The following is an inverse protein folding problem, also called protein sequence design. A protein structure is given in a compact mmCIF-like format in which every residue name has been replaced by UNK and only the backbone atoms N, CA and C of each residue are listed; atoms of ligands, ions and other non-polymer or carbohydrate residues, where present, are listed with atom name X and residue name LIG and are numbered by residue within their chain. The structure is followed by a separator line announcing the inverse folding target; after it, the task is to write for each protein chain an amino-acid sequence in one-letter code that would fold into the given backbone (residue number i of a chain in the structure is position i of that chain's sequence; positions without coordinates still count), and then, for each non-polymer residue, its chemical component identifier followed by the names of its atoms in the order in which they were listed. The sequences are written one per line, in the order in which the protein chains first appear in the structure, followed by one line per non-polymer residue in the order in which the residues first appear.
data_IF_455454432491
#
_entry.id   IF_455454432491
#
_cell.length_a   1.000
_cell.length_b   1.000
_cell.length_c   1.000
_cell.angle_alpha   90.00
_cell.angle_beta   90.00
_cell.angle_gamma   90.00
#
_symmetry.space_group_name_H-M   'P 1'
#
loop_
_entity.id
_entity.type
_entity.pdbx_description
1 polymer ?
#
# COMPACT_ATOMS: atom_id res chain seq x y z
N UNK A 1 12.59 10.55 -5.63
CA UNK A 1 12.44 10.28 -4.10
C UNK A 1 11.48 10.05 -3.20
N UNK A 2 11.50 8.95 -2.82
CA UNK A 2 10.35 7.96 -2.02
C UNK A 2 9.61 8.42 -1.35
N UNK A 3 9.61 9.74 -0.70
CA UNK A 3 8.82 10.93 0.14
C UNK A 3 7.76 11.25 -0.98
N UNK A 4 8.54 11.76 -1.97
CA UNK A 4 7.50 12.19 -3.04
C UNK A 4 6.34 11.27 -3.88
N UNK A 5 6.78 10.16 -3.67
CA UNK A 5 6.35 8.99 -4.30
C UNK A 5 5.16 8.24 -3.77
N UNK A 6 5.44 8.94 -2.31
CA UNK A 6 4.30 8.23 -0.75
C UNK A 6 3.39 8.79 -0.84
N UNK A 7 4.29 10.39 -0.88
CA UNK A 7 2.96 11.47 -0.59
C UNK A 7 1.76 11.40 -2.13
N UNK A 8 2.33 10.98 -3.20
CA UNK A 8 1.27 10.99 -4.47
C UNK A 8 0.21 9.73 -3.93
N UNK A 9 1.02 9.30 -3.52
CA UNK A 9 -0.41 7.65 -3.03
C UNK A 9 -1.13 7.88 -2.31
N UNK A 10 -0.63 9.00 -1.29
CA UNK A 10 -1.88 8.77 -0.21
C UNK A 10 -2.48 9.97 -0.99
N UNK A 11 -2.48 10.86 -1.59
CA UNK A 11 -2.72 12.12 -2.33
C UNK A 11 -4.38 11.04 -3.47
N UNK A 12 -3.46 10.18 -4.23
CA UNK A 12 -4.25 9.49 -4.93
C UNK A 12 -5.72 8.62 -3.91
N UNK A 13 -5.38 7.50 -3.41
CA UNK A 13 -5.94 7.24 -2.13
C UNK A 13 -7.13 8.26 -1.54
N UNK A 14 -7.17 9.24 -1.11
CA UNK A 14 -7.70 10.06 -0.66
C UNK A 14 -8.78 10.77 -1.28
N UNK A 15 -8.52 10.85 -2.82
CA UNK A 15 -9.19 10.88 -4.04
C UNK A 15 -10.04 10.08 -4.37
N UNK A 16 -10.18 9.13 -4.46
CA UNK A 16 -10.55 8.26 -4.59
C UNK A 16 -11.69 7.91 -4.22
N UNK A 17 -11.01 8.03 -2.31
CA UNK A 17 -11.98 7.98 -1.27
C UNK A 17 -13.49 9.44 -1.37
N UNK A 18 -12.23 10.95 -2.08
CA UNK A 18 -13.61 11.53 -2.00
C UNK A 18 -14.78 11.45 -3.23
N UNK A 19 -14.52 10.87 -4.49
CA UNK A 19 -15.23 10.28 -5.13
C UNK A 19 -15.99 8.82 -5.34
N UNK A 20 -15.54 8.30 -4.64
CA UNK A 20 -16.20 6.84 -3.85
C UNK A 20 -16.08 6.13 -5.09
N UNK A 21 -14.74 6.14 -5.80
CA UNK A 21 -14.25 5.65 -6.60
C UNK A 21 -14.03 4.27 -5.91
N UNK A 22 -14.06 3.10 -6.61
CA UNK A 22 -13.70 1.63 -6.31
C UNK A 22 -12.82 1.15 -7.17
N UNK A 23 -11.49 1.16 -7.05
CA UNK A 23 -10.58 0.62 -8.36
C UNK A 23 -10.55 -0.83 -8.34
N UNK A 24 -9.61 -1.42 -9.39
CA UNK A 24 -9.68 -2.72 -9.53
C UNK A 24 -8.74 -3.58 -8.36
N UNK A 25 -8.50 -4.65 -7.57
CA UNK A 25 -7.35 -5.16 -7.22
C UNK A 25 -5.79 -4.78 -7.11
N UNK A 26 -5.76 -4.78 -8.42
CA UNK A 26 -4.17 -4.56 -9.05
C UNK A 26 -3.80 -3.27 -9.10
N UNK A 27 -5.11 -2.26 -9.77
CA UNK A 27 -4.83 -0.89 -9.62
C UNK A 27 -4.71 -0.46 -8.40
N UNK A 28 -5.79 -0.60 -7.07
CA UNK A 28 -5.80 -0.78 -5.94
C UNK A 28 -4.32 -0.90 -5.36
N UNK A 29 -3.49 -1.91 -5.23
CA UNK A 29 -2.21 -2.73 -4.60
C UNK A 29 -1.31 -1.76 -5.46
N UNK A 30 -1.14 -1.46 -6.30
CA UNK A 30 -0.35 -0.76 -7.29
C UNK A 30 -0.25 0.81 -6.25
N UNK A 31 -1.14 0.93 -6.06
CA UNK A 31 -1.19 2.72 -5.06
C UNK A 31 -0.47 2.06 -3.45
N UNK A 32 -1.34 1.58 -2.94
CA UNK A 32 -1.58 0.67 -1.51
C UNK A 32 -0.28 0.21 -1.16
N UNK A 33 0.81 -0.38 -2.38
CA UNK A 33 2.18 -0.74 -2.36
C UNK A 33 3.54 0.04 -1.92
N UNK A 34 3.10 1.73 -2.57
CA UNK A 34 3.46 2.83 -2.35
C UNK A 34 3.39 3.51 -1.18
N UNK A 35 1.69 3.27 -0.93
CA UNK A 35 1.24 4.06 0.48
C UNK A 35 1.34 3.55 1.78
N UNK A 36 1.69 2.39 1.68
CA UNK A 36 2.31 1.60 2.94
C UNK A 36 3.89 1.84 3.52
N UNK A 37 4.12 2.80 2.74
CA UNK A 37 5.24 3.71 2.99
C UNK A 37 6.56 3.19 3.44
N UNK A 38 6.57 1.60 3.34
CA UNK A 38 7.78 0.71 3.75
C UNK A 38 9.29 1.06 2.38
N UNK A 39 9.06 1.46 1.47
CA UNK A 39 10.50 1.54 0.72
C UNK A 39 10.80 3.37 1.43
N UNK A 40 9.48 4.36 2.03
CA UNK A 40 9.86 5.83 2.43
C UNK A 40 10.87 5.35 3.58
N UNK A 41 10.41 4.71 4.70
CA UNK A 41 11.14 4.49 5.80
C UNK A 41 12.33 3.77 5.82
N UNK A 42 12.28 2.39 5.04
CA UNK A 42 14.00 2.15 4.40
C UNK A 42 14.84 3.24 4.33
N UNK A 43 14.45 4.52 3.25
CA UNK A 43 14.85 5.33 2.97
C UNK A 43 15.89 6.24 3.92
N UNK A 44 14.86 6.42 4.27
CA UNK A 44 15.08 7.65 5.60
C UNK A 44 16.23 6.67 6.76
N UNK A 45 15.51 5.49 6.81
CA UNK A 45 16.98 4.66 8.02
C UNK A 45 18.18 4.48 7.05
N UNK A 46 18.12 4.64 6.09
CA UNK A 46 19.50 4.50 5.31
C UNK A 46 20.54 5.97 5.05
N UNK A 47 19.87 7.21 5.80
CA UNK A 47 20.49 8.79 5.56
C UNK A 47 20.93 8.40 6.57
N UNK A 48 20.32 7.66 7.76
CA UNK A 48 21.77 8.22 8.53
C UNK A 48 22.93 6.87 8.81
N UNK A 49 22.83 5.89 8.47
CA UNK A 49 24.09 5.35 8.26
C UNK A 49 24.86 6.12 7.16
N UNK A 50 26.10 6.02 7.62
CA UNK A 50 27.30 6.83 7.03
C UNK A 50 27.30 6.75 5.27
N UNK A 51 28.39 8.02 4.96
CA UNK A 51 28.20 8.34 3.51
C UNK A 51 28.39 7.12 2.71
N UNK A 52 29.35 6.07 2.51
CA UNK A 52 29.66 5.42 1.75
C UNK A 52 28.62 3.82 2.28
N UNK A 53 28.09 3.73 3.35
CA UNK A 53 27.15 2.74 3.71
C UNK A 53 25.60 3.11 3.14
N UNK A 54 25.51 4.48 3.18
CA UNK A 54 24.05 5.16 2.81
C UNK A 54 24.00 4.47 1.34
N UNK A 55 25.07 5.10 0.59
CA UNK A 55 24.93 4.54 -0.76
C UNK A 55 24.76 3.38 -1.27
N UNK A 56 25.43 2.38 -1.30
CA UNK A 56 25.12 1.05 -1.00
C UNK A 56 23.48 0.70 -0.91
N UNK A 57 23.26 0.82 0.34
CA UNK A 57 21.83 0.63 0.54
C UNK A 57 21.16 1.45 0.15
N UNK A 58 20.84 2.39 -0.59
CA UNK A 58 19.90 3.27 -1.64
C UNK A 58 20.14 2.75 -2.89
N UNK A 59 21.26 2.24 -3.27
CA UNK A 59 21.32 1.32 -4.77
C UNK A 59 20.35 0.11 -4.77
N UNK A 60 20.90 -0.58 -3.54
CA UNK A 60 20.17 -1.83 -3.20
C UNK A 60 18.83 -1.61 -3.06
N UNK A 61 18.07 -0.85 -2.50
CA UNK A 61 16.78 -0.17 -2.41
C UNK A 61 15.85 0.10 -3.58
N UNK A 62 16.77 1.14 -4.62
CA UNK A 62 16.25 1.85 -5.48
C UNK A 62 15.87 0.36 -6.85
N UNK A 63 17.08 -0.52 -6.65
CA UNK A 63 16.95 -2.00 -7.44
C UNK A 63 15.55 -2.59 -7.22
N UNK A 64 14.51 -2.30 -6.50
CA UNK A 64 13.18 -2.52 -6.19
C UNK A 64 13.30 -4.37 -5.60
N UNK A 65 14.24 -4.66 -4.68
CA UNK A 65 14.50 -6.29 -4.53
C UNK A 65 13.31 -6.59 -4.22
N UNK A 66 13.10 -8.03 -4.45
CA UNK A 66 11.74 -8.74 -3.87
C UNK A 66 11.72 -8.77 -2.76
N UNK A 67 12.17 -9.11 -1.82
CA UNK A 67 11.81 -9.20 -0.30
C UNK A 67 11.30 -7.44 0.05
N UNK A 68 11.48 -6.49 -0.47
CA UNK A 68 10.94 -5.15 0.12
C UNK A 68 9.70 -5.22 -0.94
N UNK A 69 9.36 -5.57 -1.73
CA UNK A 69 7.74 -5.61 -2.72
C UNK A 69 7.00 -7.06 -1.51
N UNK A 70 7.65 -7.99 -1.05
CA UNK A 70 7.05 -8.80 -0.36
C UNK A 70 6.24 -7.93 1.07
N UNK A 71 6.89 -7.19 1.60
CA UNK A 71 7.14 -6.60 2.64
C UNK A 71 5.82 -5.66 2.87
N UNK A 72 5.87 -4.67 1.05
CA UNK A 72 4.78 -3.58 1.20
C UNK A 72 3.94 -4.24 0.66
N UNK A 73 3.63 -5.60 -0.18
CA UNK A 73 2.56 -6.45 -0.23
C UNK A 73 1.45 -6.76 1.27
N UNK A 74 2.55 -7.39 2.04
CA UNK A 74 2.22 -8.08 3.23
C UNK A 74 2.00 -6.73 4.04
N UNK A 75 2.29 -6.06 4.40
CA UNK A 75 1.96 -4.81 4.81
C UNK A 75 0.74 -4.19 4.51
N UNK A 76 0.55 -3.73 3.21
CA UNK A 76 -1.00 -2.99 2.89
C UNK A 76 -1.70 -4.21 3.46
N UNK A 77 -1.62 -5.47 2.98
CA UNK A 77 -2.94 -6.51 3.48
C UNK A 77 -3.34 -6.60 4.89
N UNK A 78 -2.36 -6.48 6.12
CA UNK A 78 -2.15 -6.76 7.23
C UNK A 78 -3.42 -5.19 7.86
N UNK A 79 -2.52 -4.32 7.52
CA UNK A 79 -2.73 -3.05 7.54
C UNK A 79 -4.39 -2.85 7.28
N UNK A 80 -5.25 -3.00 6.40
CA UNK A 80 -6.36 -3.17 5.50
C UNK A 80 -6.75 -4.28 6.52
N UNK A 81 -7.25 -5.87 6.75
CA UNK A 81 -7.09 -6.61 7.21
C UNK A 81 -7.44 -5.63 9.17
N UNK A 82 -6.59 -5.73 9.71
CA UNK A 82 -6.48 -5.17 10.73
C UNK A 82 -7.85 -4.00 10.92
N UNK A 83 -7.50 -2.99 10.74
CA UNK A 83 -8.64 -1.88 10.53
C UNK A 83 -9.88 -2.49 9.62
N UNK A 84 -10.44 -3.36 9.32
CA UNK A 84 -11.93 -3.83 8.72
C UNK A 84 -12.62 -3.43 9.37
N UNK A 85 -12.96 -4.11 11.13
CA UNK A 85 -14.06 -3.82 11.46
C UNK A 85 -14.42 -2.61 12.59
N UNK A 86 -13.02 -1.38 12.09
CA UNK A 86 -13.03 -0.54 12.48
C UNK A 86 -13.76 0.86 11.41
N UNK A 87 -13.31 0.28 9.87
CA UNK A 87 -13.87 1.08 9.12
C UNK A 87 -15.55 0.68 8.81
N UNK A 88 -15.96 -0.43 9.15
CA UNK A 88 -17.10 -0.99 8.63
C UNK A 88 -18.25 -0.32 9.55
N UNK A 89 -17.42 -0.02 10.97
CA UNK A 89 -17.96 0.76 11.82
C UNK A 89 -18.41 2.41 11.78
N UNK A 90 -17.47 2.85 10.45
CA UNK A 90 -17.38 4.10 10.60
C UNK A 90 -17.26 5.04 8.91
N UNK A 91 -18.59 4.73 8.16
CA UNK A 91 -18.28 4.85 6.71
C UNK A 91 -17.79 5.91 6.56
N UNK A 92 -17.98 7.08 6.90
CA UNK A 92 -17.43 8.03 7.07
C UNK A 92 -15.66 8.51 7.13
N UNK A 93 -15.28 7.61 7.52
CA UNK A 93 -13.72 7.40 8.20
C UNK A 93 -13.38 7.46 6.76
N UNK A 94 -12.84 7.61 6.09
CA UNK A 94 -12.96 7.50 4.44
C UNK A 94 -11.79 5.95 4.21
N UNK A 95 -12.61 4.86 2.87
CA UNK A 95 -12.31 4.97 2.05
C UNK A 95 -10.49 4.55 1.57
N UNK A 96 -9.79 3.79 1.29
CA UNK A 96 -9.17 3.20 0.14
C UNK A 96 -8.87 1.62 -0.31
N UNK A 97 -9.17 0.75 0.38
CA UNK A 97 -8.26 -0.22 0.34
C UNK A 97 -9.99 -1.48 0.30
N UNK A 98 -11.05 -1.38 1.19
CA UNK A 98 -11.69 -2.34 1.65
C UNK A 98 -12.74 -2.47 0.71
N UNK A 99 -13.28 -1.10 -0.33
CA UNK A 99 -14.75 -2.13 -1.47
C UNK A 99 -14.06 -3.01 -2.03
N UNK A 100 -12.89 -3.31 -2.82
CA UNK A 100 -11.59 -3.73 -3.81
C UNK A 100 -11.41 -4.91 -2.95
N UNK A 101 -10.85 -4.82 -1.70
CA UNK A 101 -10.32 -6.09 -0.97
C UNK A 101 -12.51 -7.27 -1.01
N UNK A 102 -13.38 -6.37 -0.93
CA UNK A 102 -14.63 -7.46 -0.67
C UNK A 102 -15.24 -7.49 -2.12
N UNK A 103 -15.20 -7.29 -3.12
CA UNK A 103 -15.93 -7.33 -4.24
C UNK A 103 -14.07 -8.70 -5.18
N UNK A 104 -12.95 -8.39 -4.53
CA UNK A 104 -12.22 -9.52 -4.80
C UNK A 104 -12.39 -10.91 -3.83
N UNK A 105 -13.21 -10.58 -3.07
CA UNK A 105 -13.32 -11.78 -1.58
C UNK A 105 -14.65 -12.16 -2.41
N UNK A 106 -15.83 -11.64 -2.41
CA UNK A 106 -16.84 -11.96 -3.00
C UNK A 106 -16.62 -12.63 -4.79
N UNK A 107 -15.97 -12.28 -5.39
CA UNK A 107 -16.04 -12.62 -6.74
C UNK A 107 -15.04 -14.17 -6.70
N UNK A 108 -14.04 -14.52 -5.64
CA UNK A 108 -13.49 -15.65 -5.70
C UNK A 108 -14.48 -16.52 -4.98
N UNK A 109 -15.54 -16.33 -3.79
CA UNK A 109 -15.95 -17.45 -3.11
C UNK A 109 -17.44 -17.81 -4.68
N UNK A 110 -17.70 -16.79 -5.22
CA UNK A 110 -18.47 -17.41 -6.63
C UNK A 110 -18.16 -18.71 -6.82
N UNK A 111 -16.74 -18.51 -7.71
CA UNK A 111 -15.98 -19.52 -8.03
C UNK A 111 -15.68 -21.06 -7.36
N UNK A 112 -15.83 -20.71 -5.97
CA UNK A 112 -15.90 -21.74 -5.16
C UNK A 112 -17.24 -22.76 -4.43
N UNK A 113 -18.47 -22.09 -5.07
CA UNK A 113 -19.65 -22.52 -4.63
C UNK A 113 -20.45 -23.04 -6.32
N UNK A 114 -20.13 -23.25 -7.03
CA UNK A 114 -20.91 -23.23 -8.10
C UNK A 114 -20.11 -24.22 -9.13
#
# INVERSE_FOLDING_TARGET
MQFKTHVKANFDLAKWGLVYHVPSFEEYMEVGEVEVAVYATLASRYMSMGKMAAKEAFEWLKSRPKIVQSLCVKGRLMDDITGFQVHMRKPFLHISGMYTFLFYLSSRLTHTLF
#
